data_IF_684259923525
#
_entry.id   IF_684259923525
#
_cell.length_a   1.000
_cell.length_b   1.000
_cell.length_c   1.000
_cell.angle_alpha   90.00
_cell.angle_beta   90.00
_cell.angle_gamma   90.00
#
_symmetry.space_group_name_H-M   'P 1'
#
loop_
_entity.id
_entity.type
_entity.pdbx_description
1 polymer ?
#
# COMPACT_ATOMS: atom_id res chain seq x y z
N UNK A 1 -11.37 -13.37 19.19
CA UNK A 1 -11.52 -12.39 18.39
C UNK A 1 -11.01 -12.71 17.37
N UNK A 2 -11.18 -11.73 16.24
CA UNK A 2 -10.48 -11.70 15.09
C UNK A 2 -9.40 -10.89 15.47
N UNK A 3 -8.10 -11.21 14.73
CA UNK A 3 -6.75 -9.83 15.16
C UNK A 3 -6.08 -9.49 14.02
N UNK A 4 -5.52 -8.54 13.51
CA UNK A 4 -4.82 -8.19 12.14
C UNK A 4 -3.50 -8.69 12.79
N UNK A 5 -3.20 -9.26 11.95
CA UNK A 5 -1.92 -9.53 11.91
C UNK A 5 -0.31 -9.08 10.56
N UNK A 6 -1.14 -8.10 9.65
CA UNK A 6 -0.20 -7.94 8.71
C UNK A 6 -1.63 -7.03 8.51
N UNK A 7 -0.83 -5.76 7.52
CA UNK A 7 -1.38 -4.44 6.64
C UNK A 7 -1.15 -4.58 5.20
N UNK A 8 -1.73 -4.59 4.27
CA UNK A 8 -1.65 -4.19 3.12
C UNK A 8 -1.42 -2.56 2.80
N UNK A 9 -0.17 -2.32 2.05
CA UNK A 9 0.48 -1.03 2.31
C UNK A 9 1.95 -0.87 0.83
N UNK A 10 2.30 -0.15 0.44
CA UNK A 10 2.97 0.22 -0.04
C UNK A 10 4.82 0.07 0.62
N UNK A 11 4.61 0.20 1.77
CA UNK A 11 5.76 -0.25 2.83
C UNK A 11 6.09 -1.49 2.67
N UNK A 12 7.87 -1.62 2.54
CA UNK A 12 8.63 -1.17 1.74
C UNK A 12 8.72 -1.46 0.88
N UNK A 13 8.33 -2.14 -0.15
CA UNK A 13 8.74 -2.75 -1.61
C UNK A 13 8.14 -1.72 -2.47
N UNK A 14 7.74 -0.34 -2.30
CA UNK A 14 7.31 0.53 -3.80
C UNK A 14 8.60 2.24 -3.33
N UNK A 15 9.39 1.67 -1.99
CA UNK A 15 9.96 2.84 -1.95
C UNK A 15 11.49 2.92 -2.32
N UNK A 16 11.87 3.82 -3.20
CA UNK A 16 13.04 3.80 -3.73
C UNK A 16 14.47 4.23 -3.27
N UNK A 17 15.18 3.99 -3.67
CA UNK A 17 16.64 4.45 -2.92
C UNK A 17 17.28 3.36 -1.84
N UNK A 18 16.17 1.94 -1.54
CA UNK A 18 16.89 1.43 -0.84
C UNK A 18 17.35 0.08 -1.29
N UNK A 19 18.39 0.09 -0.81
CA UNK A 19 19.27 -1.42 -1.10
C UNK A 19 18.38 -2.35 -0.70
N UNK A 20 18.42 -4.16 -1.42
CA UNK A 20 17.63 -5.34 -1.37
C UNK A 20 17.76 -5.51 -0.07
N UNK A 21 19.03 -5.44 0.95
CA UNK A 21 19.35 -5.82 2.47
C UNK A 21 18.04 -4.83 3.19
N UNK A 22 18.45 -3.78 3.02
CA UNK A 22 17.84 -2.52 3.82
C UNK A 22 15.79 -2.99 3.78
N UNK A 23 15.38 -3.02 2.34
CA UNK A 23 14.71 -3.35 2.44
C UNK A 23 13.38 -4.78 2.67
N UNK A 24 14.35 -6.11 2.94
CA UNK A 24 14.34 -7.16 3.23
C UNK A 24 14.06 -6.68 4.90
N UNK A 25 15.10 -6.23 5.69
CA UNK A 25 15.00 -5.38 7.21
C UNK A 25 14.22 -4.88 7.43
N UNK A 26 13.49 -3.95 6.72
CA UNK A 26 12.34 -2.88 6.92
C UNK A 26 11.08 -3.88 6.53
N UNK A 27 11.05 -4.80 5.54
CA UNK A 27 10.20 -6.05 5.52
C UNK A 27 9.51 -6.74 6.76
N UNK A 28 11.27 -7.14 7.56
CA UNK A 28 10.71 -7.45 8.62
C UNK A 28 10.22 -7.22 9.95
N UNK A 29 11.01 -5.50 9.91
CA UNK A 29 10.33 -5.02 11.03
C UNK A 29 8.81 -4.81 11.23
N UNK A 30 8.49 -4.30 9.55
CA UNK A 30 6.92 -4.38 9.72
C UNK A 30 6.25 -5.48 10.03
N UNK A 31 6.39 -6.77 10.09
CA UNK A 31 5.62 -8.16 10.57
C UNK A 31 6.10 -7.58 11.93
N UNK A 32 7.21 -7.51 12.48
CA UNK A 32 7.36 -7.40 13.92
C UNK A 32 6.10 -6.64 14.48
N UNK A 33 6.20 -5.23 14.06
CA UNK A 33 5.31 -4.70 14.06
C UNK A 33 3.85 -4.74 14.18
N UNK A 34 3.12 -5.59 13.70
CA UNK A 34 1.91 -6.09 13.31
C UNK A 34 2.05 -7.29 14.71
N UNK A 35 2.64 -8.11 14.65
CA UNK A 35 2.70 -9.06 16.26
C UNK A 35 2.98 -8.31 17.40
N UNK A 36 3.82 -7.51 17.56
CA UNK A 36 3.19 -6.13 18.46
C UNK A 36 1.70 -6.01 18.85
N UNK A 37 1.44 -5.69 17.73
CA UNK A 37 -0.01 -4.69 18.10
C UNK A 37 -0.76 -5.70 17.89
N UNK A 38 -0.97 -7.02 17.43
CA UNK A 38 -1.90 -8.11 18.02
C UNK A 38 -1.55 -8.52 19.56
N UNK A 39 -0.34 -8.87 20.12
CA UNK A 39 -0.26 -8.74 21.25
C UNK A 39 -0.74 -7.89 22.04
N UNK A 40 -0.56 -6.35 21.95
CA UNK A 40 -1.34 -5.44 22.53
C UNK A 40 -2.66 -5.45 23.11
N UNK A 41 -3.43 -6.15 21.30
CA UNK A 41 -4.85 -6.81 21.70
C UNK A 41 -5.65 -8.00 22.60
N UNK A 42 -4.41 -8.60 22.31
CA UNK A 42 -4.70 -9.78 23.21
C UNK A 42 -4.25 -9.38 25.00
N UNK A 43 -3.10 -9.24 25.14
CA UNK A 43 -2.76 -8.71 26.53
C UNK A 43 -4.17 -7.72 27.22
N UNK A 44 -4.81 -7.16 26.40
CA UNK A 44 -5.68 -5.69 27.10
C UNK A 44 -7.18 -6.52 26.93
N UNK A 45 -7.68 -7.58 26.11
CA UNK A 45 -8.90 -8.25 25.86
C UNK A 45 -8.92 -9.53 26.78
N UNK A 46 -7.86 -10.16 26.60
CA UNK A 46 -7.80 -11.66 27.40
C UNK A 46 -8.81 -12.63 26.91
N UNK A 47 -9.11 -12.79 25.45
CA UNK A 47 -9.72 -13.56 24.89
C UNK A 47 -9.17 -15.09 24.98
N UNK A 48 -9.94 -16.15 24.73
CA UNK A 48 -9.62 -17.62 24.83
C UNK A 48 -8.72 -18.18 23.79
N UNK A 49 -9.68 -17.52 22.73
CA UNK A 49 -9.42 -17.52 21.73
C UNK A 49 -9.29 -16.43 20.95
N UNK A 50 -8.00 -16.29 19.58
CA UNK A 50 -8.11 -15.81 18.34
C UNK A 50 -7.79 -15.92 17.38
N UNK A 51 -8.06 -15.38 16.38
CA UNK A 51 -7.99 -15.79 15.20
C UNK A 51 -7.42 -14.71 13.83
N UNK A 52 -5.73 -14.93 13.45
CA UNK A 52 -5.04 -14.43 12.87
C UNK A 52 -6.25 -13.60 11.44
N UNK A 53 -6.48 -12.44 11.46
CA UNK A 53 -6.90 -11.95 10.35
C UNK A 53 -6.67 -10.69 9.59
N UNK A 54 -6.49 -10.78 7.96
CA UNK A 54 -5.93 -9.57 7.34
C UNK A 54 -5.94 -10.31 6.15
N UNK A 55 -6.32 -8.83 4.50
CA UNK A 55 -6.22 -9.28 3.25
C UNK A 55 -4.95 -10.29 2.88
N UNK A 56 -5.25 -10.66 2.12
CA UNK A 56 -4.01 -11.07 1.11
C UNK A 56 -3.96 -11.62 0.01
N UNK A 57 -3.19 -10.88 -0.85
CA UNK A 57 -3.24 -10.77 -2.40
C UNK A 57 -2.00 -11.03 -2.61
N UNK A 58 -1.30 -11.26 -3.94
CA UNK A 58 -0.25 -11.24 -4.54
C UNK A 58 -0.07 -10.65 -5.70
N UNK A 59 1.30 -10.31 -5.72
CA UNK A 59 1.42 -9.48 -6.70
C UNK A 59 1.98 -9.98 -8.62
N UNK A 60 1.14 -9.50 -9.53
CA UNK A 60 1.25 -10.70 -10.18
C UNK A 60 1.85 -9.82 -11.87
N UNK A 61 2.08 -9.81 -13.08
CA UNK A 61 2.97 -8.90 -13.87
C UNK A 61 4.49 -8.48 -13.86
N UNK A 62 4.41 -6.88 -14.27
CA UNK A 62 5.84 -6.25 -14.34
C UNK A 62 5.93 -5.94 -12.54
N UNK A 63 4.73 -6.68 -11.90
CA UNK A 63 4.84 -6.17 -10.36
C UNK A 63 5.67 -7.17 -9.07
N UNK A 64 5.71 -8.82 -10.04
CA UNK A 64 5.70 -10.09 -9.35
C UNK A 64 6.77 -9.86 -8.26
N UNK A 65 8.31 -9.60 -8.84
CA UNK A 65 9.21 -9.40 -8.04
C UNK A 65 9.16 -8.65 -6.58
N UNK A 66 8.06 -7.70 -6.46
CA UNK A 66 8.07 -7.04 -5.74
C UNK A 66 7.37 -7.90 -3.85
N UNK A 67 6.70 -9.50 -4.54
CA UNK A 67 6.34 -9.56 -3.39
C UNK A 67 7.00 -10.32 -2.10
N UNK A 68 8.80 -10.42 -2.37
CA UNK A 68 9.42 -10.93 -1.76
C UNK A 68 10.13 -9.62 -0.62
N UNK A 69 9.48 -8.33 -0.84
CA UNK A 69 9.69 -7.39 0.18
C UNK A 69 8.73 -6.68 0.81
N UNK A 70 7.03 -7.12 0.62
CA UNK A 70 6.13 -6.68 1.36
C UNK A 70 5.71 -6.69 2.81
N UNK A 71 7.14 -7.64 3.64
CA UNK A 71 6.97 -7.74 4.67
C UNK A 71 5.68 -8.00 5.51
N UNK A 72 4.90 -9.07 4.84
CA UNK A 72 3.66 -9.66 4.77
C UNK A 72 4.24 -11.43 5.41
N UNK A 73 4.12 -12.21 6.68
CA UNK A 73 3.95 -13.58 6.34
C UNK A 73 3.25 -14.24 6.31
N UNK A 74 3.22 -15.69 6.03
CA UNK A 74 2.02 -16.76 6.01
C UNK A 74 1.53 -17.10 6.98
N UNK A 75 0.43 -17.65 6.57
CA UNK A 75 -0.14 -18.16 8.38
C UNK A 75 0.76 -19.19 9.14
N UNK A 76 1.48 -19.60 8.58
CA UNK A 76 1.92 -20.65 9.16
C UNK A 76 3.54 -20.61 10.01
N UNK A 77 3.41 -18.82 9.48
CA UNK A 77 5.03 -18.49 10.08
C UNK A 77 4.52 -17.82 11.54
N UNK A 78 3.46 -17.72 11.80
CA UNK A 78 2.70 -17.17 12.65
C UNK A 78 2.98 -17.30 14.18
N UNK A 79 2.53 -18.57 14.43
CA UNK A 79 3.48 -18.80 15.58
C UNK A 79 4.62 -18.73 15.90
N UNK A 80 5.59 -18.77 15.56
CA UNK A 80 7.06 -18.52 15.73
C UNK A 80 7.45 -17.47 15.88
N UNK A 81 6.70 -16.48 14.89
CA UNK A 81 6.68 -14.85 15.02
C UNK A 81 6.12 -14.60 16.47
N UNK A 82 5.02 -14.89 17.06
CA UNK A 82 4.38 -14.85 18.17
C UNK A 82 4.59 -15.16 18.81
N UNK A 83 5.54 -16.22 19.63
CA UNK A 83 6.12 -17.25 20.40
C UNK A 83 6.46 -16.32 21.32
N UNK A 84 7.93 -15.38 21.50
CA UNK A 84 8.65 -14.01 21.99
C UNK A 84 7.34 -13.25 22.61
N UNK A 85 6.46 -12.68 21.89
CA UNK A 85 5.81 -11.79 22.33
C UNK A 85 4.86 -12.25 22.89
N UNK A 86 4.56 -13.59 23.17
CA UNK A 86 3.30 -14.45 23.94
C UNK A 86 3.94 -14.47 25.27
N UNK A 87 5.17 -15.10 25.34
CA UNK A 87 5.94 -15.48 26.88
C UNK A 87 6.08 -14.42 27.41
N UNK A 88 6.55 -13.07 26.72
CA UNK A 88 7.32 -12.13 27.51
C UNK A 88 5.91 -11.10 27.91
N UNK A 89 4.56 -11.57 27.74
CA UNK A 89 3.39 -10.99 28.35
C UNK A 89 2.66 -11.76 28.89
N UNK A 90 3.18 -13.34 29.25
CA UNK A 90 2.16 -14.19 29.90
C UNK A 90 0.88 -14.04 28.49
N UNK A 91 0.23 -14.00 27.16
CA UNK A 91 -0.81 -14.68 26.54
C UNK A 91 -0.98 -15.51 26.40
N UNK A 92 -2.11 -16.02 27.47
CA UNK A 92 -2.69 -17.13 27.20
C UNK A 92 -4.00 -18.01 26.32
N UNK A 93 -3.88 -17.07 25.38
CA UNK A 93 -4.63 -16.73 23.81
C UNK A 93 -4.28 -17.92 23.31
N UNK A 94 -5.47 -18.86 22.75
CA UNK A 94 -5.13 -19.81 21.87
C UNK A 94 -5.33 -19.34 20.49
N UNK A 95 -4.05 -19.30 19.33
CA UNK A 95 -4.29 -19.23 18.03
C UNK A 95 -4.57 -20.15 17.53
N UNK A 96 -6.25 -19.83 16.46
CA UNK A 96 -6.60 -20.99 15.70
C UNK A 96 -6.08 -20.09 14.45
N UNK A 97 -5.66 -21.12 13.76
CA UNK A 97 -5.00 -21.04 12.07
C UNK A 97 -6.75 -21.79 11.33
N UNK A 98 -7.46 -21.24 9.97
CA UNK A 98 -8.31 -22.05 9.49
C UNK A 98 -7.79 -22.13 8.50
N UNK A 99 -8.58 -23.36 7.46
CA UNK A 99 -8.06 -23.45 5.78
C UNK A 99 -9.53 -22.50 5.49
N UNK A 100 -9.34 -22.14 4.17
CA UNK A 100 -10.65 -21.38 3.30
C UNK A 100 -11.50 -22.71 3.34
N UNK A 101 -12.99 -21.54 3.87
CA UNK A 101 -14.34 -22.33 3.97
C UNK A 101 -14.28 -23.60 4.90
N UNK A 102 -13.56 -23.24 6.17
CA UNK A 102 -13.31 -24.11 7.07
C UNK A 102 -14.29 -23.20 8.35
N UNK A 103 -14.64 -23.89 9.18
CA UNK A 103 -15.32 -23.10 10.34
C UNK A 103 -14.53 -23.18 11.86
N UNK A 104 -14.54 -22.63 12.96
CA UNK A 104 -14.45 -22.83 14.12
C UNK A 104 -15.86 -23.06 15.11
N UNK A 105 -16.08 -23.94 16.05
CA UNK A 105 -17.27 -23.95 16.93
C UNK A 105 -16.91 -23.52 18.49
N UNK A 106 -17.49 -22.44 18.79
CA UNK A 106 -16.96 -21.76 19.85
C UNK A 106 -17.21 -22.81 21.23
N UNK A 107 -18.76 -23.12 20.98
CA UNK A 107 -19.00 -24.33 21.98
C UNK A 107 -17.81 -25.41 22.25
N UNK A 108 -17.68 -26.01 21.30
CA UNK A 108 -16.26 -26.78 21.35
C UNK A 108 -14.81 -26.73 21.29
N UNK A 109 -14.28 -25.69 21.17
CA UNK A 109 -13.06 -25.15 20.94
C UNK A 109 -12.84 -25.90 19.48
N UNK A 110 -13.56 -26.33 18.76
CA UNK A 110 -12.61 -27.35 17.64
C UNK A 110 -12.89 -26.42 16.39
N UNK A 111 -11.69 -26.54 15.74
CA UNK A 111 -11.85 -26.35 14.11
C UNK A 111 -12.23 -27.61 13.55
N UNK A 112 -12.88 -27.34 12.15
CA UNK A 112 -13.70 -28.59 11.37
C UNK A 112 -13.21 -29.21 10.80
N UNK A 113 -11.49 -28.83 10.51
CA UNK A 113 -10.27 -29.41 10.21
C UNK A 113 -9.00 -28.75 10.63
N UNK A 114 -8.15 -29.56 10.52
CA UNK A 114 -6.77 -29.07 10.90
C UNK A 114 -6.33 -28.26 9.78
N UNK A 115 -5.43 -26.95 10.18
CA UNK A 115 -5.08 -26.15 9.40
C UNK A 115 -3.82 -26.88 8.39
N UNK A 116 -3.98 -26.67 7.31
CA UNK A 116 -2.92 -26.95 6.02
C UNK A 116 -1.89 -25.48 5.50
N UNK A 117 -0.60 -26.04 6.06
CA UNK A 117 0.45 -24.88 5.73
C UNK A 117 0.59 -24.90 4.11
N UNK A 118 0.72 -23.88 3.52
CA UNK A 118 1.02 -23.81 2.13
C UNK A 118 2.02 -24.14 1.59
N UNK A 119 2.34 -24.47 0.58
CA UNK A 119 3.85 -24.36 0.00
C UNK A 119 4.34 -23.53 -0.99
N UNK A 120 5.31 -23.06 0.19
CA UNK A 120 6.21 -22.04 -0.43
C UNK A 120 6.54 -22.35 -1.73
N UNK A 121 7.44 -23.15 -2.46
CA UNK A 121 7.77 -23.93 -3.63
C UNK A 121 6.71 -23.39 -4.37
N UNK A 122 5.58 -23.98 -4.37
CA UNK A 122 4.65 -24.11 -5.47
C UNK A 122 4.06 -22.42 -5.47
N UNK A 123 4.12 -22.10 -4.53
CA UNK A 123 3.37 -20.85 -4.52
C UNK A 123 4.54 -20.08 -5.45
N UNK A 124 5.42 -19.74 -5.23
CA UNK A 124 6.63 -19.05 -5.99
C UNK A 124 6.59 -19.60 -7.50
N UNK A 125 6.49 -20.84 -7.66
CA UNK A 125 6.75 -21.53 -8.91
C UNK A 125 4.75 -20.82 -9.75
N UNK A 126 3.95 -21.06 -9.00
CA UNK A 126 2.70 -20.23 -9.66
C UNK A 126 2.77 -18.75 -9.68
N UNK A 127 3.15 -18.03 -8.92
CA UNK A 127 3.56 -16.83 -9.33
C UNK A 127 4.56 -16.55 -10.68
N UNK A 128 5.68 -17.30 -10.65
CA UNK A 128 6.59 -16.81 -11.68
C UNK A 128 5.89 -17.70 -13.15
N UNK A 129 5.12 -18.82 -12.51
CA UNK A 129 4.27 -19.54 -14.30
C UNK A 129 3.00 -18.99 -14.96
N UNK A 130 2.05 -18.30 -13.95
CA UNK A 130 1.06 -17.45 -14.18
C UNK A 130 1.08 -15.99 -14.37
N UNK A 131 1.52 -15.89 -13.20
CA UNK A 131 1.03 -14.66 -12.64
C UNK A 131 2.07 -13.64 -13.50
N UNK A 132 3.52 -13.78 -13.61
CA UNK A 132 4.52 -12.87 -13.90
C UNK A 132 4.30 -12.44 -15.47
N UNK A 133 3.99 -13.14 -16.33
CA UNK A 133 3.61 -12.60 -17.83
C UNK A 133 1.97 -11.92 -17.95
N UNK A 134 1.32 -11.45 -16.64
CA UNK A 134 0.31 -10.97 -16.61
C UNK A 134 -0.15 -9.68 -17.40
N UNK A 135 -0.36 -8.96 -17.62
CA UNK A 135 -0.65 -7.38 -18.42
C UNK A 135 -1.59 -7.04 -17.30
N UNK A 136 -1.27 -5.32 -16.42
CA UNK A 136 -2.41 -5.10 -15.52
C UNK A 136 -3.28 -4.43 -16.66
N UNK A 137 -4.61 -4.15 -16.47
CA UNK A 137 -5.53 -3.73 -17.60
C UNK A 137 -5.44 -2.59 -17.92
N UNK A 138 -4.83 -1.94 -17.69
CA UNK A 138 -4.28 -0.08 -17.93
C UNK A 138 -3.52 -0.22 -18.55
N UNK A 139 -2.48 -1.28 -18.60
CA UNK A 139 -1.00 -1.28 -19.90
C UNK A 139 -1.41 -1.62 -21.41
N UNK A 140 -2.98 -1.63 -21.54
CA UNK A 140 -3.66 -1.85 -22.77
C UNK A 140 -4.40 -0.54 -23.23
N UNK A 141 -4.41 0.19 -22.34
CA UNK A 141 -5.13 1.76 -22.64
C UNK A 141 -4.00 2.75 -23.59
N UNK A 142 -4.65 3.67 -24.69
CA UNK A 142 -3.96 4.51 -25.43
C UNK A 142 -3.39 4.91 -24.67
N UNK A 143 -2.02 5.41 -24.89
CA UNK A 143 -0.74 6.37 -24.22
C UNK A 143 -1.63 7.67 -23.80
N UNK A 144 -1.48 8.17 -23.21
CA UNK A 144 -2.01 9.51 -22.52
C UNK A 144 -0.54 10.84 -22.76
N UNK A 145 -1.01 11.53 -23.86
CA UNK A 145 -0.14 12.90 -24.02
C UNK A 145 0.43 13.84 -22.94
N UNK A 146 1.52 14.19 -22.67
CA UNK A 146 1.93 14.55 -21.39
C UNK A 146 1.16 16.17 -20.76
N UNK A 147 1.00 16.43 -22.60
CA UNK A 147 -0.13 17.75 -22.23
C UNK A 147 -1.16 17.59 -22.17
N UNK A 148 -2.11 17.03 -22.51
CA UNK A 148 -3.28 16.55 -22.02
C UNK A 148 -3.35 15.98 -20.08
N UNK A 149 -2.47 15.13 -19.88
CA UNK A 149 -2.12 15.19 -18.08
C UNK A 149 -1.93 16.48 -17.47
N UNK A 150 -0.84 17.14 -17.98
CA UNK A 150 -0.71 18.73 -17.33
C UNK A 150 -2.45 19.76 -17.04
N UNK A 151 -3.01 19.21 -18.41
CA UNK A 151 -4.33 20.22 -18.19
C UNK A 151 -5.09 19.63 -17.04
N UNK A 152 -5.31 18.00 -17.03
CA UNK A 152 -6.29 17.51 -16.32
C UNK A 152 -5.44 17.51 -14.49
N UNK A 153 -4.59 17.29 -14.61
CA UNK A 153 -3.65 17.65 -13.18
C UNK A 153 -3.72 19.15 -12.69
N UNK A 154 -4.12 20.27 -13.03
CA UNK A 154 -4.38 21.68 -12.87
C UNK A 154 -5.56 21.51 -12.05
N UNK A 155 -7.02 20.96 -13.04
CA UNK A 155 -8.28 20.92 -12.86
C UNK A 155 -8.18 19.99 -11.36
N UNK A 156 -7.66 18.80 -11.14
CA UNK A 156 -7.97 18.03 -9.82
C UNK A 156 -6.93 18.59 -9.32
N UNK A 157 -6.04 19.12 -8.86
CA UNK A 157 -5.56 19.98 -8.01
C UNK A 157 -5.98 20.91 -7.26
N UNK A 158 -6.76 21.57 -8.37
CA UNK A 158 -7.82 22.84 -7.91
C UNK A 158 -8.93 22.02 -7.00
N UNK A 159 -9.19 20.72 -7.39
CA UNK A 159 -10.10 19.59 -6.34
C UNK A 159 -9.92 19.72 -5.54
N UNK A 160 -8.54 18.81 -5.52
CA UNK A 160 -7.92 18.25 -4.11
C UNK A 160 -7.85 19.35 -3.47
N UNK A 161 -6.97 20.60 -3.30
CA UNK A 161 -7.30 21.80 -2.60
C UNK A 161 -8.44 22.16 -1.93
N UNK A 162 -9.61 22.20 -2.91
CA UNK A 162 -11.21 22.36 -2.34
C UNK A 162 -11.65 21.19 -1.63
N UNK A 163 -11.28 20.23 -1.22
CA UNK A 163 -11.74 18.76 -0.88
C UNK A 163 -10.87 19.03 0.81
N UNK A 164 -9.15 19.12 0.89
CA UNK A 164 -8.29 19.39 1.55
C UNK A 164 -8.96 20.94 2.57
N UNK A 165 -9.51 21.39 2.09
CA UNK A 165 -10.13 22.88 3.02
C UNK A 165 -11.23 22.31 3.41
N UNK A 166 -12.67 21.52 2.59
CA UNK A 166 -13.45 21.58 3.10
C UNK A 166 -13.38 20.58 4.13
N UNK A 167 -12.63 19.47 4.28
CA UNK A 167 -12.78 18.19 5.28
C UNK A 167 -11.61 18.47 6.44
N UNK A 168 -10.81 20.00 6.07
CA UNK A 168 -9.58 19.78 7.38
C UNK A 168 -8.39 18.89 7.26
N UNK A 169 -8.15 18.44 5.82
CA UNK A 169 -7.28 17.36 5.85
C UNK A 169 -6.31 19.16 6.00
N UNK A 170 -4.85 18.68 6.76
CA UNK A 170 -3.90 19.64 6.94
C UNK A 170 -2.47 18.89 7.06
N UNK A 171 -2.02 18.08 5.58
CA UNK A 171 -0.74 17.95 5.82
C UNK A 171 0.32 18.30 6.94
N UNK A 172 1.17 17.52 7.82
CA UNK A 172 1.58 18.37 8.72
C UNK A 172 2.56 19.05 8.20
N UNK A 173 3.53 19.11 6.89
CA UNK A 173 4.41 19.89 6.54
C UNK A 173 3.57 20.70 4.86
N UNK A 174 3.26 21.56 5.03
CA UNK A 174 2.29 22.83 4.50
C UNK A 174 3.83 22.96 3.69
N UNK A 175 4.90 22.62 3.58
CA UNK A 175 6.22 23.20 2.36
C UNK A 175 6.13 21.51 1.83
N UNK A 176 5.76 20.89 2.12
CA UNK A 176 5.71 19.02 0.95
C UNK A 176 5.68 19.42 -0.73
N UNK A 177 6.40 19.35 -1.32
CA UNK A 177 5.89 19.45 -2.76
C UNK A 177 5.88 17.89 -3.31
N UNK A 178 4.37 17.77 -3.95
CA UNK A 178 3.94 16.98 -4.70
C UNK A 178 5.20 16.62 -5.95
N UNK A 179 5.59 15.48 -6.81
CA UNK A 179 5.94 15.63 -7.73
C UNK A 179 5.19 14.14 -8.62
N UNK A 180 5.44 14.12 -9.68
CA UNK A 180 4.55 13.00 -10.41
C UNK A 180 5.17 12.49 -11.22
N UNK A 181 6.10 11.72 -11.25
CA UNK A 181 7.32 11.55 -12.80
C UNK A 181 6.55 10.00 -13.71
N UNK A 182 6.11 10.48 -14.45
CA UNK A 182 5.18 9.13 -15.58
C UNK A 182 6.53 8.69 -16.48
N UNK A 183 8.14 8.92 -16.77
CA UNK A 183 8.37 8.60 -17.61
C UNK A 183 8.88 9.36 -18.54
N UNK A 184 8.35 10.82 -18.57
CA UNK A 184 8.65 11.68 -19.83
C UNK A 184 9.93 12.50 -19.74
N UNK A 185 10.77 11.87 -20.36
CA UNK A 185 11.84 13.23 -20.83
C UNK A 185 12.45 13.75 -19.79
N UNK A 186 12.94 12.99 -18.85
CA UNK A 186 13.50 13.88 -17.56
C UNK A 186 12.60 15.07 -16.89
N UNK A 187 11.75 15.18 -17.37
CA UNK A 187 10.41 15.90 -16.67
C UNK A 187 9.59 15.52 -15.27
N UNK A 188 8.98 16.16 -14.48
CA UNK A 188 8.15 15.36 -13.68
C UNK A 188 7.29 16.29 -13.64
N UNK A 189 5.86 16.19 -13.01
CA UNK A 189 5.01 16.98 -12.68
C UNK A 189 5.22 17.46 -11.38
N UNK A 190 5.45 18.77 -11.00
CA UNK A 190 5.14 19.51 -9.48
C UNK A 190 3.98 19.89 -9.52
N UNK A 191 2.98 19.46 -8.38
CA UNK A 191 1.71 19.59 -8.02
C UNK A 191 1.89 20.43 -6.42
N UNK A 192 1.45 21.80 -6.62
CA UNK A 192 1.61 21.80 -5.61
C UNK A 192 0.23 22.06 -4.04
N UNK A 193 0.68 21.76 -2.60
CA UNK A 193 -0.62 21.53 -2.45
C UNK A 193 -1.38 22.51 -1.70
N UNK A 194 -0.58 24.03 -1.86
CA UNK A 194 -1.34 25.46 -1.33
C UNK A 194 -1.31 26.14 -3.13
N UNK A 195 -1.13 27.08 -2.67
CA UNK A 195 -1.32 27.96 -3.86
C UNK A 195 -0.21 27.74 -4.82
N UNK A 196 -0.81 27.63 -6.20
CA UNK A 196 0.43 27.83 -7.44
C UNK A 196 -0.51 26.85 -8.71
N UNK A 197 -0.01 26.92 -9.79
CA UNK A 197 -0.23 25.91 -11.02
C UNK A 197 0.78 24.56 -11.16
N UNK A 198 -0.28 23.64 -11.29
CA UNK A 198 0.66 22.44 -11.63
C UNK A 198 1.73 22.65 -13.01
N UNK A 199 2.87 22.42 -12.85
CA UNK A 199 3.58 22.88 -13.97
C UNK A 199 4.23 21.74 -14.12
N UNK A 200 5.37 21.29 -15.30
CA UNK A 200 6.26 20.56 -15.78
C UNK A 200 7.90 21.32 -15.29
N UNK A 201 8.46 20.03 -14.55
CA UNK A 201 9.80 21.03 -14.29
C UNK A 201 10.53 19.76 -14.35
N UNK A 202 12.08 20.15 -14.75
CA UNK A 202 13.17 18.96 -14.70
C UNK A 202 13.42 18.66 -13.43
N UNK A 203 13.15 16.70 -13.99
CA UNK A 203 13.93 15.59 -12.60
C UNK A 203 14.76 16.30 -11.26
N UNK A 204 15.36 17.02 -11.82
CA UNK A 204 16.78 17.59 -11.30
C UNK A 204 16.52 18.61 -10.17
N UNK A 205 15.62 19.40 -10.60
CA UNK A 205 14.81 20.80 -9.66
C UNK A 205 13.70 19.99 -8.56
N UNK A 206 13.48 18.95 -8.44
CA UNK A 206 12.74 18.21 -7.04
C UNK A 206 13.44 19.14 -5.87
N UNK A 207 13.08 19.72 -5.14
CA UNK A 207 13.20 20.86 -4.42
C UNK A 207 12.50 19.93 -2.71
N UNK A 208 13.37 19.14 -1.69
CA UNK A 208 12.37 18.96 -0.49
C UNK A 208 12.09 20.06 0.32
N UNK A 209 10.89 19.71 0.89
CA UNK A 209 10.76 18.59 1.57
C UNK A 209 9.56 17.97 0.45
N UNK A 210 9.57 16.78 -0.07
CA UNK A 210 9.21 16.09 -1.17
C UNK A 210 8.29 14.84 -0.98
N UNK A 211 7.09 14.36 -1.44
CA UNK A 211 6.45 13.21 -2.03
C UNK A 211 6.88 13.19 -3.40
N UNK A 212 7.63 12.75 -4.09
CA UNK A 212 7.79 12.26 -5.65
C UNK A 212 7.52 10.80 -5.47
N UNK A 213 6.36 10.75 -6.56
CA UNK A 213 5.78 9.32 -6.83
C UNK A 213 6.11 8.83 -8.56
N UNK A 214 6.73 7.62 -8.38
CA UNK A 214 7.08 7.25 -9.69
C UNK A 214 5.87 6.26 -10.77
N UNK A 215 5.50 6.38 -11.31
CA UNK A 215 4.10 5.98 -11.95
C UNK A 215 3.46 5.81 -13.75
N UNK A 216 2.47 4.72 -13.86
CA UNK A 216 2.79 4.52 -15.29
C UNK A 216 1.93 6.18 -16.07
N UNK A 217 1.64 6.58 -16.81
CA UNK A 217 0.62 7.88 -17.00
C UNK A 217 -0.75 7.37 -17.37
N UNK A 218 -0.73 5.92 -18.05
CA UNK A 218 -2.21 5.41 -17.93
C UNK A 218 -2.79 5.40 -16.86
N UNK A 219 -2.13 4.58 -15.85
CA UNK A 219 -2.96 4.85 -14.53
C UNK A 219 -3.17 5.92 -13.79
N UNK A 220 -2.21 7.14 -14.08
CA UNK A 220 -2.73 8.53 -13.73
C UNK A 220 -3.47 9.37 -14.47
N UNK A 221 -3.49 9.03 -15.68
CA UNK A 221 -4.76 9.19 -16.49
C UNK A 221 -6.25 8.59 -15.70
N UNK A 222 -6.10 7.44 -15.55
CA UNK A 222 -7.43 6.05 -14.85
C UNK A 222 -7.46 7.28 -13.37
N UNK A 223 -6.64 7.29 -12.26
CA UNK A 223 -6.76 8.01 -11.24
C UNK A 223 -7.12 9.60 -11.32
N UNK A 224 -7.11 10.28 -12.78
CA UNK A 224 -7.58 11.58 -12.60
C UNK A 224 -9.17 11.45 -13.06
N UNK A 225 -9.82 10.38 -13.92
CA UNK A 225 -10.89 10.18 -14.25
C UNK A 225 -11.29 8.81 -13.27
N UNK A 226 -11.05 8.65 -12.09
CA UNK A 226 -11.73 8.08 -11.11
C UNK A 226 -11.56 6.45 -11.58
N UNK A 227 -11.55 6.26 -12.96
CA UNK A 227 -11.31 4.98 -13.05
C UNK A 227 -10.61 4.00 -11.89
N UNK A 228 -9.87 4.17 -11.84
CA UNK A 228 -8.86 3.44 -10.61
C UNK A 228 -8.69 4.87 -9.51
N UNK A 229 -8.42 4.19 -8.12
CA UNK A 229 -8.28 4.99 -6.77
C UNK A 229 -6.76 4.80 -6.46
N UNK A 230 -5.84 6.25 -5.95
CA UNK A 230 -4.76 6.35 -5.48
C UNK A 230 -4.59 5.62 -4.22
N UNK A 231 -5.15 4.87 -3.28
CA UNK A 231 -5.09 3.69 -2.51
C UNK A 231 -5.14 2.06 -3.20
N UNK A 232 -5.63 2.32 -4.02
CA UNK A 232 -5.88 0.74 -4.98
C UNK A 232 -4.57 0.95 -5.68
N UNK A 233 -4.24 1.77 -6.10
CA UNK A 233 -3.11 1.72 -6.74
C UNK A 233 -1.54 1.96 -6.12
N UNK A 234 -1.56 2.50 -4.71
CA UNK A 234 -0.36 2.28 -3.73
C UNK A 234 -0.59 1.04 -3.27
N UNK A 235 -1.68 0.44 -2.52
CA UNK A 235 -1.78 -0.91 -2.25
C UNK A 235 -1.53 -2.15 -2.86
N UNK A 236 -1.70 -1.49 -4.54
CA UNK A 236 -1.50 -2.54 -5.34
C UNK A 236 -0.16 -2.75 -5.73
N UNK A 237 1.02 -1.39 -5.20
CA UNK A 237 2.32 -2.14 -5.33
C UNK A 237 2.76 -1.08 -7.23
N UNK A 238 1.68 -0.23 -7.25
CA UNK A 238 1.78 0.76 -8.44
C UNK A 238 2.30 1.79 -8.42
N UNK A 239 2.43 2.42 -7.15
CA UNK A 239 3.20 3.42 -6.97
C UNK A 239 4.45 3.33 -6.51
N UNK A 240 5.40 3.95 -7.67
CA UNK A 240 7.16 4.23 -6.68
C UNK A 240 6.79 5.67 -5.78
N UNK A 241 7.77 5.28 -4.56
CA UNK A 241 7.51 6.17 -4.04
C UNK A 241 9.31 6.78 -3.26
N UNK A 242 9.51 8.19 -3.49
CA UNK A 242 10.37 9.02 -2.91
C UNK A 242 10.06 9.61 -2.15
N UNK A 243 10.44 9.42 -0.38
CA UNK A 243 10.35 11.13 0.00
C UNK A 243 11.60 11.26 1.01
N UNK A 244 11.52 12.78 1.10
CA UNK A 244 12.11 13.15 1.68
C UNK A 244 12.02 14.33 2.74
N UNK A 245 12.24 14.67 3.70
CA UNK A 245 12.69 13.57 4.59
C UNK A 245 11.60 12.15 4.85
N UNK A 246 12.25 11.14 5.17
CA UNK A 246 11.44 9.72 5.40
C UNK A 246 10.54 9.79 6.22
N UNK A 247 9.85 10.53 6.45
CA UNK A 247 8.56 10.55 7.40
C UNK A 247 7.08 10.13 6.74
N UNK A 248 6.68 9.82 7.38
CA UNK A 248 5.04 9.15 6.92
C UNK A 248 3.95 10.11 7.38
N UNK A 249 3.64 10.83 6.63
CA UNK A 249 2.36 12.13 6.33
C UNK A 249 1.13 11.66 5.93
N UNK A 250 -0.10 10.91 7.30
CA UNK A 250 -1.10 10.27 6.68
C UNK A 250 -2.07 11.49 5.88
N UNK A 251 -2.55 12.45 6.69
CA UNK A 251 -3.09 13.38 5.75
C UNK A 251 -2.85 14.02 4.54
N UNK A 252 -1.32 14.01 3.68
CA UNK A 252 -0.55 13.73 2.39
C UNK A 252 -1.10 12.95 1.73
N UNK A 253 -0.92 11.38 1.96
CA UNK A 253 -1.67 10.68 0.88
C UNK A 253 -3.31 10.40 1.11
N UNK A 254 -3.92 10.91 2.54
CA UNK A 254 -5.15 11.28 2.07
C UNK A 254 -5.60 12.27 1.41
N UNK A 255 -5.10 13.55 1.09
CA UNK A 255 -5.18 14.17 -0.08
C UNK A 255 -4.54 13.96 -1.49
N UNK A 256 -3.90 12.85 -1.87
CA UNK A 256 -3.59 12.36 -2.97
C UNK A 256 -5.09 11.74 -3.11
N UNK A 257 -5.88 10.82 -2.43
CA UNK A 257 -7.13 10.51 -2.90
C UNK A 257 -8.07 11.01 -3.66
N UNK A 258 -8.12 12.59 -3.09
CA UNK A 258 -8.54 13.63 -4.35
C UNK A 258 -8.05 13.92 -5.21
N UNK A 259 -6.90 14.08 -5.58
CA UNK A 259 -6.50 14.16 -6.87
C UNK A 259 -6.81 13.73 -8.13
N UNK A 260 -8.22 14.33 -8.62
CA UNK A 260 -8.59 13.58 -9.38
C UNK A 260 -9.68 14.71 -9.98
N UNK A 261 -9.98 14.54 -11.23
CA UNK A 261 -11.25 15.31 -11.67
C UNK A 261 -12.21 15.55 -11.19
N UNK A 262 -13.25 16.57 -10.65
CA UNK A 262 -14.38 16.78 -10.24
C UNK A 262 -15.37 16.01 -10.98
N UNK A 263 -16.60 15.43 -10.34
CA UNK A 263 -17.70 14.88 -11.18
C UNK A 263 -17.90 15.69 -11.70
N UNK A 264 -18.35 15.55 -13.30
CA UNK A 264 -19.14 16.09 -13.68
C UNK A 264 -20.59 16.47 -13.52
N UNK A 265 -21.50 16.98 -12.78
CA UNK A 265 -22.80 17.27 -12.49
C UNK A 265 -23.25 16.73 -13.63
N UNK A 266 -23.71 16.01 -14.03
CA UNK A 266 -24.86 15.07 -15.22
C UNK A 266 -26.09 16.29 -14.59
N UNK A 267 -25.92 17.59 -15.59
CA UNK A 267 -26.68 18.23 -15.54
C UNK A 267 -28.37 17.72 -16.02
#
# INVERSE_FOLDING_TARGET
MLVGYAGAGPYPQCFEHQDEEALLRKGELKKRQFIRQCADYLEALRPTYFLPFAGQYTLGGKLWRLNRYRGVPELEDLEPLFASERSARGIESEMVLLNSREWFDLREGAASSPYRPISMADKLAYIERELSGRRYVYESDAPCPSDELLMELREAQRHMIGQMAMRGIRPRLHDWNVYLDVGDQDEVFHVPLTEGEVARIPIHDIAEPCLAVRLDARLLKRMLERKAHWNNAEIGSHLRFNRAPDVFDRPLFTALCYLHLPSSVKG
#
